data_IF_467055692906
#
_entry.id   IF_467055692906
#
_cell.length_a   1.000
_cell.length_b   1.000
_cell.length_c   1.000
_cell.angle_alpha   90.00
_cell.angle_beta   90.00
_cell.angle_gamma   90.00
#
_symmetry.space_group_name_H-M   'P 1'
#
loop_
_entity.id
_entity.type
_entity.pdbx_description
1 polymer ?
#
# COMPACT_ATOMS: atom_id res chain seq x y z
N UNK A 1 16.29 94.36 -26.69
CA UNK A 1 14.86 94.07 -26.79
C UNK A 1 14.25 93.09 -25.88
N UNK A 2 14.18 93.21 -24.97
CA UNK A 2 13.74 92.57 -23.76
C UNK A 2 12.43 91.51 -24.00
N UNK A 3 12.71 90.22 -23.09
CA UNK A 3 11.74 89.36 -22.85
C UNK A 3 11.83 88.33 -21.58
N UNK A 4 11.36 88.76 -20.92
CA UNK A 4 11.42 88.42 -19.02
C UNK A 4 10.76 87.08 -19.60
N UNK A 5 11.28 85.90 -18.84
CA UNK A 5 9.77 84.84 -18.80
C UNK A 5 10.18 84.45 -17.15
N UNK A 6 9.17 84.54 -16.59
CA UNK A 6 8.42 84.36 -15.01
C UNK A 6 8.53 82.54 -15.30
N UNK A 7 9.26 82.11 -14.15
CA UNK A 7 9.35 80.74 -13.89
C UNK A 7 8.14 80.60 -12.98
N UNK A 8 7.58 79.63 -13.15
CA UNK A 8 6.11 79.47 -11.93
C UNK A 8 6.50 77.83 -11.81
N UNK A 9 7.38 77.58 -10.44
CA UNK A 9 7.59 76.56 -9.93
C UNK A 9 6.15 75.78 -9.02
N UNK A 10 5.94 74.71 -9.83
CA UNK A 10 5.08 73.76 -9.72
C UNK A 10 5.31 72.65 -8.75
N UNK A 11 4.74 72.53 -7.53
CA UNK A 11 5.04 71.36 -6.33
C UNK A 11 4.17 70.46 -6.31
N UNK A 12 5.05 69.79 -7.09
CA UNK A 12 4.28 68.22 -7.39
C UNK A 12 4.66 67.49 -5.91
N UNK A 13 3.21 67.22 -4.92
CA UNK A 13 3.10 66.07 -3.86
C UNK A 13 2.94 64.94 -4.66
N UNK A 14 4.10 64.25 -4.47
CA UNK A 14 3.49 62.94 -4.79
C UNK A 14 2.87 61.71 -3.10
N UNK A 15 2.24 61.82 -3.49
CA UNK A 15 1.11 60.86 -2.74
C UNK A 15 2.12 59.04 -2.34
N UNK A 16 2.80 58.72 -1.81
CA UNK A 16 2.64 57.42 -2.12
C UNK A 16 1.92 56.84 -1.00
N UNK A 17 1.10 55.89 -2.31
CA UNK A 17 0.02 54.99 -1.54
C UNK A 17 0.74 53.82 -1.49
N UNK A 18 1.00 53.44 -0.22
CA UNK A 18 1.13 52.23 0.24
C UNK A 18 0.65 51.60 0.04
N UNK A 19 0.87 50.08 -0.57
CA UNK A 19 -0.70 48.83 -1.53
C UNK A 19 0.18 47.72 -0.30
N UNK A 20 -0.93 48.00 1.09
CA UNK A 20 -0.39 46.52 1.69
C UNK A 20 -1.18 45.24 0.85
N UNK A 21 -0.04 44.60 0.15
CA UNK A 21 -0.54 43.02 0.09
C UNK A 21 -0.91 42.13 0.98
N UNK A 22 -1.80 42.12 1.20
CA UNK A 22 -2.25 40.94 2.03
C UNK A 22 -1.54 40.02 1.73
N UNK A 23 -0.74 38.97 1.78
CA UNK A 23 -0.47 37.62 1.97
C UNK A 23 -1.32 36.55 2.69
N UNK A 24 -2.63 35.94 1.68
CA UNK A 24 -3.51 35.15 1.69
C UNK A 24 -2.63 33.99 2.00
N UNK A 25 -1.93 33.41 2.91
CA UNK A 25 -1.45 32.05 2.80
C UNK A 25 -2.78 31.38 2.78
N UNK A 26 -2.33 29.95 1.60
CA UNK A 26 -3.42 29.06 1.39
C UNK A 26 -3.62 28.10 2.46
N UNK A 27 -4.54 27.94 2.39
CA UNK A 27 -5.33 27.22 3.62
C UNK A 27 -4.34 25.42 3.15
N UNK A 28 -3.73 25.47 4.94
CA UNK A 28 -2.82 24.32 5.01
C UNK A 28 -3.97 23.17 4.75
N UNK A 29 -3.64 22.41 3.62
CA UNK A 29 -4.55 21.36 3.58
C UNK A 29 -4.04 20.35 4.52
N UNK A 30 -4.98 20.21 5.41
CA UNK A 30 -4.82 19.28 6.28
C UNK A 30 -4.36 18.01 5.71
N UNK A 31 -3.41 17.05 5.62
CA UNK A 31 -3.17 16.04 5.35
C UNK A 31 -4.44 14.92 6.09
N UNK A 32 -5.49 14.61 5.34
CA UNK A 32 -6.67 13.91 5.67
C UNK A 32 -5.71 12.74 5.76
N UNK A 33 -5.92 12.06 7.44
CA UNK A 33 -4.77 10.39 7.92
C UNK A 33 -5.76 9.58 7.60
N UNK A 34 -5.49 8.96 6.28
CA UNK A 34 -6.07 8.13 5.80
C UNK A 34 -5.50 6.48 6.62
N UNK A 35 -6.77 6.61 6.89
CA UNK A 35 -6.62 4.89 7.80
C UNK A 35 -6.20 3.95 7.15
N UNK A 36 -4.78 3.36 6.84
CA UNK A 36 -4.56 2.59 6.01
C UNK A 36 -4.58 0.86 6.40
N UNK A 37 -5.53 0.92 5.32
CA UNK A 37 -6.45 -0.77 6.01
C UNK A 37 -5.13 -2.01 6.29
N UNK A 38 -5.75 -2.67 7.08
CA UNK A 38 -4.72 -4.17 7.51
C UNK A 38 -5.55 -5.25 7.26
N UNK A 39 -4.91 -6.34 7.41
CA UNK A 39 -5.13 -7.45 7.04
C UNK A 39 -6.25 -7.89 8.28
N UNK A 40 -6.09 -7.17 8.75
CA UNK A 40 -7.48 -7.92 9.98
C UNK A 40 -9.03 -6.89 9.52
N UNK A 41 -9.07 -6.20 8.55
CA UNK A 41 -9.87 -5.78 7.95
C UNK A 41 -10.88 -6.23 6.78
N UNK A 42 -10.78 -7.32 7.16
CA UNK A 42 -11.43 -8.22 6.26
C UNK A 42 -11.61 -8.02 4.42
N UNK A 43 -10.32 -8.12 4.36
CA UNK A 43 -9.75 -7.89 2.78
C UNK A 43 -9.85 -8.94 1.57
N UNK A 44 -10.50 -9.95 2.09
CA UNK A 44 -10.49 -10.92 1.01
C UNK A 44 -11.45 -12.09 1.10
N UNK A 45 -12.15 -12.81 0.17
CA UNK A 45 -13.21 -13.12 0.57
C UNK A 45 -12.82 -14.71 0.78
N UNK A 46 -13.99 -15.38 1.57
CA UNK A 46 -13.64 -16.97 2.08
C UNK A 46 -13.38 -17.76 0.48
N UNK A 47 -14.57 -17.56 -0.60
CA UNK A 47 -14.87 -18.27 -1.88
C UNK A 47 -13.51 -17.99 -2.08
N UNK A 48 -12.59 -16.57 -2.78
CA UNK A 48 -11.63 -16.58 -3.25
C UNK A 48 -10.30 -17.52 -2.91
N UNK A 49 -10.51 -17.61 -1.25
CA UNK A 49 -9.10 -18.53 -0.63
C UNK A 49 -9.70 -19.87 -0.18
N UNK A 50 -10.97 -20.07 -0.53
CA UNK A 50 -11.06 -21.59 -0.70
C UNK A 50 -10.73 -22.07 -2.06
N UNK A 51 -10.96 -21.22 -3.12
CA UNK A 51 -10.88 -21.40 -4.61
C UNK A 51 -9.54 -21.51 -5.01
N UNK A 52 -8.34 -20.74 -4.37
CA UNK A 52 -7.02 -21.28 -4.38
C UNK A 52 -6.52 -22.29 -3.93
N UNK A 53 -6.92 -23.21 -2.92
CA UNK A 53 -6.43 -24.17 -1.87
C UNK A 53 -6.11 -25.39 -2.77
N UNK A 54 -6.51 -25.61 -4.01
CA UNK A 54 -5.97 -26.59 -4.79
C UNK A 54 -4.91 -26.14 -5.30
N UNK A 55 -4.70 -24.83 -5.59
CA UNK A 55 -3.60 -24.88 -6.54
C UNK A 55 -2.50 -24.26 -5.29
N UNK A 56 -2.79 -23.44 -4.56
CA UNK A 56 -1.61 -23.56 -3.21
C UNK A 56 -0.76 -25.50 -2.54
N UNK A 57 -1.56 -26.19 -2.61
CA UNK A 57 -1.37 -27.49 -2.60
C UNK A 57 -0.57 -28.13 -3.92
N UNK A 58 -0.69 -28.00 -4.82
CA UNK A 58 -0.42 -28.45 -6.16
C UNK A 58 1.59 -27.91 -6.09
N UNK A 59 1.44 -26.56 -5.96
CA UNK A 59 2.37 -25.52 -6.41
C UNK A 59 3.62 -25.43 -4.92
N UNK A 60 2.73 -25.30 -4.21
CA UNK A 60 3.57 -24.18 -2.88
C UNK A 60 3.59 -25.36 -2.02
N UNK A 61 2.79 -26.09 -1.71
CA UNK A 61 3.14 -27.02 -0.31
C UNK A 61 3.90 -27.43 0.11
N UNK A 62 5.01 -27.84 -1.13
CA UNK A 62 6.05 -28.88 -0.69
C UNK A 62 7.10 -28.37 0.31
N UNK A 63 7.57 -26.78 0.03
CA UNK A 63 8.00 -25.74 0.30
C UNK A 63 7.65 -24.88 1.66
N UNK A 64 6.11 -24.48 1.39
CA UNK A 64 5.67 -23.44 2.00
C UNK A 64 4.49 -24.50 3.13
N UNK A 65 5.17 -24.39 4.10
CA UNK A 65 4.36 -25.17 5.45
C UNK A 65 3.94 -23.95 5.77
N UNK A 66 2.72 -23.65 7.02
CA UNK A 66 2.04 -22.91 7.81
C UNK A 66 2.87 -22.30 8.85
N UNK A 67 3.85 -23.57 9.22
CA UNK A 67 4.44 -23.38 10.58
C UNK A 67 5.89 -23.86 10.60
N UNK A 68 6.65 -23.13 12.02
CA UNK A 68 7.88 -24.31 11.85
C UNK A 68 7.66 -25.80 12.38
N UNK A 69 7.04 -26.43 13.17
CA UNK A 69 6.37 -27.50 13.14
C UNK A 69 6.33 -28.65 11.99
N UNK A 70 5.76 -27.12 11.45
CA UNK A 70 5.63 -28.55 9.85
C UNK A 70 6.59 -28.37 8.98
N UNK A 71 7.54 -27.90 9.23
CA UNK A 71 8.74 -28.02 8.29
C UNK A 71 8.98 -30.03 8.09
N UNK A 72 9.21 -29.93 6.64
CA UNK A 72 9.96 -31.27 6.95
C UNK A 72 11.42 -30.98 6.11
N UNK A 73 11.95 -30.26 5.59
CA UNK A 73 13.44 -29.56 5.38
C UNK A 73 13.87 -28.36 6.01
N UNK A 74 15.41 -28.27 6.32
CA UNK A 74 15.87 -27.12 6.61
C UNK A 74 15.37 -26.00 5.45
N UNK A 75 15.38 -26.41 3.82
CA UNK A 75 15.42 -25.15 3.47
C UNK A 75 13.47 -24.27 2.98
N UNK A 76 12.76 -25.31 3.80
CA UNK A 76 11.69 -24.60 4.14
C UNK A 76 10.87 -23.70 4.49
N UNK A 77 10.33 -22.56 3.73
CA UNK A 77 9.89 -21.49 4.60
C UNK A 77 8.46 -20.92 4.62
N UNK A 78 8.42 -21.26 5.90
CA UNK A 78 6.86 -20.91 6.32
C UNK A 78 6.02 -19.97 5.88
N UNK A 79 5.03 -20.23 5.78
CA UNK A 79 3.44 -19.28 5.50
C UNK A 79 2.81 -18.55 6.62
N UNK A 80 3.49 -19.03 7.41
CA UNK A 80 2.88 -18.48 9.21
C UNK A 80 3.67 -18.69 9.72
N UNK A 81 3.22 -18.39 10.99
CA UNK A 81 3.63 -17.97 12.42
C UNK A 81 4.65 -16.72 12.18
N UNK A 82 5.92 -17.00 13.60
CA UNK A 82 6.57 -15.67 13.89
C UNK A 82 7.12 -15.18 12.60
N UNK A 83 7.71 -16.25 11.55
CA UNK A 83 8.79 -16.17 10.72
C UNK A 83 7.90 -15.14 9.56
N UNK A 84 6.99 -15.81 8.85
CA UNK A 84 6.10 -14.96 8.06
C UNK A 84 5.75 -13.36 9.07
N UNK A 85 5.20 -13.24 9.88
CA UNK A 85 5.12 -11.90 10.25
C UNK A 85 6.14 -11.20 10.38
N UNK A 86 7.31 -11.61 10.65
CA UNK A 86 8.78 -11.09 11.00
C UNK A 86 9.49 -10.63 9.39
N UNK A 87 8.40 -11.20 8.64
CA UNK A 87 8.82 -10.55 6.94
C UNK A 87 8.16 -9.86 6.79
N UNK A 88 6.75 -9.81 6.96
CA UNK A 88 5.60 -8.83 6.16
C UNK A 88 5.01 -8.18 6.96
N UNK A 89 4.64 -8.36 8.30
CA UNK A 89 4.46 -7.04 8.96
C UNK A 89 4.47 -5.66 8.62
N UNK A 90 3.63 -4.97 8.19
CA UNK A 90 4.09 -3.64 7.65
C UNK A 90 4.13 -3.34 6.26
N UNK A 91 4.56 -4.72 5.42
CA UNK A 91 4.51 -4.53 4.26
C UNK A 91 2.96 -4.71 3.22
N UNK A 92 2.81 -3.93 2.17
CA UNK A 92 1.65 -4.06 1.48
C UNK A 92 1.30 -5.40 1.02
N UNK A 93 0.15 -6.20 0.82
CA UNK A 93 -0.13 -7.38 0.52
C UNK A 93 0.21 -7.51 -1.20
N UNK A 94 0.25 -6.39 -2.07
CA UNK A 94 0.46 -6.47 -3.15
C UNK A 94 2.43 -7.02 -3.25
N UNK A 95 3.12 -6.76 -2.37
CA UNK A 95 4.43 -7.14 -2.77
C UNK A 95 4.36 -8.42 -2.46
N UNK A 96 3.94 -8.99 -1.18
CA UNK A 96 3.40 -10.63 -1.38
C UNK A 96 3.25 -11.48 -2.52
N UNK A 97 1.97 -10.32 -2.92
CA UNK A 97 1.42 -11.09 -4.25
C UNK A 97 2.01 -10.94 -5.75
N UNK A 98 3.46 -9.93 -5.78
CA UNK A 98 4.18 -10.15 -6.65
C UNK A 98 5.53 -10.89 -6.55
N UNK A 99 5.92 -10.66 -5.10
CA UNK A 99 7.08 -12.22 -5.01
C UNK A 99 6.37 -13.40 -5.66
N UNK A 100 5.31 -13.71 -5.10
CA UNK A 100 4.30 -15.06 -5.70
C UNK A 100 4.69 -15.08 -7.29
N UNK A 101 4.01 -13.90 -7.73
CA UNK A 101 3.73 -13.92 -9.52
C UNK A 101 5.22 -14.08 -10.13
N UNK A 102 5.92 -13.04 -9.53
CA UNK A 102 7.64 -13.32 -10.55
C UNK A 102 8.40 -14.05 -10.14
N UNK A 103 8.66 -14.67 -8.57
CA UNK A 103 9.45 -15.48 -8.36
C UNK A 103 9.14 -17.18 -7.80
N UNK A 104 7.82 -17.43 -7.76
CA UNK A 104 7.33 -18.63 -7.16
C UNK A 104 6.53 -19.40 -8.13
N UNK A 105 6.65 -20.83 -8.41
CA UNK A 105 7.45 -21.49 -7.63
C UNK A 105 9.05 -21.67 -8.35
N UNK A 106 10.11 -21.10 -7.70
CA UNK A 106 11.32 -20.97 -7.89
C UNK A 106 12.04 -21.82 -8.66
N UNK A 107 11.82 -23.02 -8.98
CA UNK A 107 12.05 -24.36 -9.40
C UNK A 107 11.83 -23.76 -11.12
N UNK A 108 10.36 -22.56 -11.30
CA UNK A 108 10.20 -22.78 -12.92
C UNK A 108 9.34 -23.76 -13.34
N UNK A 109 8.50 -24.58 -11.87
CA UNK A 109 7.80 -25.60 -12.61
C UNK A 109 5.82 -25.08 -12.85
N UNK A 110 5.91 -24.14 -12.57
CA UNK A 110 4.63 -23.29 -13.07
C UNK A 110 5.00 -22.03 -12.90
N UNK A 111 3.81 -21.26 -13.91
CA UNK A 111 4.00 -19.53 -13.74
C UNK A 111 2.64 -19.44 -13.12
N UNK A 112 2.47 -18.47 -12.32
CA UNK A 112 1.38 -17.91 -11.35
C UNK A 112 1.60 -16.20 -12.29
N UNK A 113 -0.18 -16.01 -12.37
CA UNK A 113 -0.61 -15.42 -12.53
C UNK A 113 -0.50 -14.30 -11.39
N UNK A 114 -0.46 -12.60 -12.27
CA UNK A 114 -0.83 -11.49 -10.77
C UNK A 114 -2.21 -11.99 -10.48
N UNK A 115 -3.41 -12.32 -10.82
CA UNK A 115 -4.81 -12.61 -10.17
C UNK A 115 -4.21 -14.29 -9.66
N UNK A 116 -3.84 -15.12 -9.71
CA UNK A 116 -3.46 -16.08 -8.77
C UNK A 116 -3.06 -15.77 -7.84
N UNK A 117 -1.81 -14.79 -8.10
CA UNK A 117 -0.82 -14.77 -7.07
C UNK A 117 -2.38 -14.09 -5.81
N UNK A 118 -3.14 -12.65 -6.12
CA UNK A 118 -3.81 -12.30 -5.28
C UNK A 118 -5.02 -13.57 -4.32
N UNK A 119 -5.44 -14.70 -5.14
CA UNK A 119 -6.48 -15.78 -4.75
C UNK A 119 -5.20 -16.68 -3.74
N UNK A 120 -3.84 -16.81 -4.08
CA UNK A 120 -2.90 -17.41 -3.25
C UNK A 120 -2.93 -16.48 -2.06
N UNK A 121 -2.60 -15.29 -2.19
CA UNK A 121 -2.63 -14.37 -0.85
C UNK A 121 -3.81 -14.37 -0.08
N UNK A 122 -5.09 -14.21 -0.55
CA UNK A 122 -5.93 -14.78 -0.06
C UNK A 122 -6.14 -16.21 0.96
N UNK A 123 -6.06 -17.10 0.53
CA UNK A 123 -5.48 -18.57 1.29
C UNK A 123 -4.81 -18.25 2.21
N UNK A 124 -3.28 -17.74 1.84
CA UNK A 124 -2.45 -17.39 3.01
C UNK A 124 -2.79 -16.78 4.42
N UNK A 125 -3.64 -15.95 3.63
CA UNK A 125 -4.38 -14.80 4.89
C UNK A 125 -5.71 -15.77 5.60
N UNK A 126 -6.50 -16.63 5.00
CA UNK A 126 -6.95 -17.64 5.72
C UNK A 126 -6.68 -18.29 6.82
N UNK A 127 -5.12 -19.01 6.16
CA UNK A 127 -4.68 -20.27 6.90
C UNK A 127 -3.89 -19.36 8.00
N UNK A 128 -3.61 -17.91 8.20
CA UNK A 128 -2.91 -17.53 9.23
C UNK A 128 -4.32 -16.56 10.07
N UNK A 129 -5.25 -17.12 9.95
CA UNK A 129 -6.18 -17.01 11.06
C UNK A 129 -7.30 -15.30 10.69
N UNK A 130 -6.72 -14.94 9.76
CA UNK A 130 -7.41 -13.45 9.23
C UNK A 130 -8.86 -13.59 9.02
N UNK A 131 -9.86 -12.49 9.16
CA UNK A 131 -11.31 -12.76 8.98
C UNK A 131 -11.41 -12.50 7.36
N UNK A 132 -12.37 -13.16 6.98
CA UNK A 132 -12.66 -13.12 5.50
C UNK A 132 -13.66 -12.41 5.44
N UNK A 133 -13.93 -10.99 4.74
CA UNK A 133 -14.93 -10.39 4.43
C UNK A 133 -15.95 -10.74 3.17
N UNK A 134 -16.87 -10.01 2.50
CA UNK A 134 -17.85 -10.50 1.08
C UNK A 134 -17.00 -10.15 0.12
N UNK A 135 -15.98 -9.15 -0.19
CA UNK A 135 -15.46 -8.92 -1.41
C UNK A 135 -13.82 -9.41 -1.60
N UNK A 136 -13.75 -10.14 -2.70
CA UNK A 136 -12.32 -10.72 -3.33
C UNK A 136 -11.02 -9.57 -2.99
N UNK A 137 -10.27 -10.08 -2.91
CA UNK A 137 -8.81 -8.84 -2.66
C UNK A 137 -8.43 -9.26 -4.22
N UNK A 138 -8.46 -7.38 -4.34
CA UNK A 138 -8.09 -7.31 -5.72
C UNK A 138 -7.11 -6.80 -5.79
N UNK A 139 -6.55 -5.74 -7.25
CA UNK A 139 -5.36 -5.03 -7.20
C UNK A 139 -5.72 -3.38 -6.08
N UNK A 140 -6.62 -3.40 -6.11
CA UNK A 140 -7.13 -1.96 -5.07
C UNK A 140 -7.19 -2.01 -3.79
N UNK A 141 -6.90 -3.47 -3.69
CA UNK A 141 -6.88 -4.13 -2.15
C UNK A 141 -5.14 -3.94 -1.71
N UNK A 142 -4.04 -3.93 -2.92
CA UNK A 142 -3.30 -4.44 -2.84
C UNK A 142 -2.22 -3.50 -1.87
N UNK A 143 -2.92 -2.75 -1.51
CA UNK A 143 -2.28 -1.90 -0.30
C UNK A 143 -2.06 -2.00 0.86
N UNK A 144 -3.05 -3.17 1.08
CA UNK A 144 -3.75 -2.99 2.30
C UNK A 144 -2.37 -3.68 3.01
N UNK A 145 -1.83 -3.50 4.45
CA UNK A 145 -0.60 -3.64 4.96
C UNK A 145 -0.71 -5.13 5.65
N UNK A 146 0.07 -5.65 5.58
CA UNK A 146 0.26 -6.97 6.61
C UNK A 146 0.23 -6.47 8.29
N UNK A 147 -0.30 -7.20 8.66
CA UNK A 147 -0.61 -6.72 10.36
C UNK A 147 -0.94 -8.35 11.06
N UNK A 148 -0.45 -8.25 11.89
CA UNK A 148 -0.73 -9.69 13.28
C UNK A 148 -1.93 -9.74 13.23
N UNK A 149 -2.66 -11.00 13.17
CA UNK A 149 -4.03 -11.17 13.53
C UNK A 149 -4.28 -10.64 15.08
N UNK A 150 -5.50 -10.28 15.44
CA UNK A 150 -6.03 -9.51 16.55
C UNK A 150 -6.74 -11.32 17.39
N UNK A 151 -6.20 -11.32 18.71
CA UNK A 151 -6.50 -12.61 19.16
C UNK A 151 -8.23 -12.29 19.24
#
# INVERSE_FOLDING_TARGET
>A
MSSTFRSVAAASLLVWAAAVAAVVAPPSAAAEVTVQKSTNDSVYSKVQADGAKAQFEKICAECHPFSEAEKKKPKDVPLGGDTFFENWTGRPLGELATTIALTMPNDGSAVVSEEEALNLVAFILQKNGFPAGTKPLDKAGAATVVARPKK
#
